data_IF_618142327955
#
_entry.id   IF_618142327955
#
_cell.length_a   1.000
_cell.length_b   1.000
_cell.length_c   1.000
_cell.angle_alpha   90.00
_cell.angle_beta   90.00
_cell.angle_gamma   90.00
#
_symmetry.space_group_name_H-M   'P 1'
#
loop_
_entity.id
_entity.type
_entity.pdbx_description
1 polymer ?
#
# COMPACT_ATOMS: atom_id res chain seq x y z
N UNK A 1 10.60 4.89 15.62
CA UNK A 1 9.53 4.88 15.18
C UNK A 1 8.50 6.23 14.77
N UNK A 2 8.10 6.13 13.50
CA UNK A 2 7.32 7.56 13.17
C UNK A 2 5.89 7.68 14.05
N UNK A 3 5.24 8.92 14.55
CA UNK A 3 4.29 9.21 14.98
C UNK A 3 3.20 9.51 14.15
N UNK A 4 3.23 9.26 12.77
CA UNK A 4 2.42 9.47 11.91
C UNK A 4 2.62 8.37 11.38
N UNK A 5 1.38 7.68 10.87
CA UNK A 5 1.22 6.77 10.31
C UNK A 5 -0.32 7.03 9.46
N UNK A 6 0.25 6.62 8.01
CA UNK A 6 -0.65 6.12 7.05
C UNK A 6 -1.96 4.65 7.61
N UNK A 7 -2.93 5.13 7.44
CA UNK A 7 -3.97 4.12 8.09
C UNK A 7 -4.60 3.98 6.72
N UNK A 8 -4.96 2.50 6.18
CA UNK A 8 -5.39 2.32 4.79
C UNK A 8 -6.35 1.39 5.31
N UNK A 9 -8.03 1.99 4.84
CA UNK A 9 -9.44 0.73 4.65
C UNK A 9 -9.04 -0.35 3.86
N UNK A 10 -8.81 -1.26 4.27
CA UNK A 10 -9.33 -2.65 3.71
C UNK A 10 -10.78 -3.40 3.40
N UNK A 11 -11.57 -2.91 2.79
CA UNK A 11 -13.28 -3.49 2.77
C UNK A 11 -12.85 -4.78 2.17
N UNK A 12 -12.36 -5.45 2.12
CA UNK A 12 -12.50 -6.81 1.73
C UNK A 12 -11.56 -7.54 2.69
N UNK A 13 -11.05 -6.85 3.89
CA UNK A 13 -10.86 -8.02 5.24
C UNK A 13 -9.58 -8.51 4.61
N UNK A 14 -8.08 -7.88 3.83
CA UNK A 14 -7.20 -8.80 3.39
C UNK A 14 -6.25 -7.84 3.71
N UNK A 15 -5.79 -7.21 4.63
CA UNK A 15 -5.04 -6.20 5.14
C UNK A 15 -3.61 -6.80 5.62
N UNK A 16 -3.94 -8.18 5.91
CA UNK A 16 -2.57 -9.20 5.97
C UNK A 16 -2.27 -9.51 4.96
N UNK A 17 -2.94 -9.95 4.34
CA UNK A 17 -2.23 -10.25 2.79
C UNK A 17 -1.78 -9.41 2.16
N UNK A 18 -2.46 -7.90 2.24
CA UNK A 18 -1.48 -7.06 1.53
C UNK A 18 -0.52 -6.18 1.76
N UNK A 19 -0.04 -6.65 3.49
CA UNK A 19 1.16 -6.18 4.26
C UNK A 19 2.24 -7.13 3.31
N UNK A 20 1.52 -8.37 3.51
CA UNK A 20 2.48 -9.05 3.21
C UNK A 20 2.98 -9.07 1.77
N UNK A 21 2.46 -8.99 0.77
CA UNK A 21 2.60 -8.62 -0.35
C UNK A 21 3.57 -7.71 -0.61
N UNK A 22 3.09 -6.92 0.36
CA UNK A 22 4.22 -4.92 0.05
C UNK A 22 5.42 -5.12 0.61
N UNK A 23 5.52 -6.38 1.46
CA UNK A 23 6.63 -6.22 2.19
C UNK A 23 7.50 -7.05 1.25
N UNK A 24 7.15 -8.66 0.59
CA UNK A 24 7.55 -9.15 -0.44
C UNK A 24 8.00 -8.10 -1.65
N UNK A 25 7.29 -7.57 -2.01
CA UNK A 25 7.68 -6.72 -2.85
C UNK A 25 8.61 -5.64 -2.75
N UNK A 26 8.67 -4.88 -2.05
CA UNK A 26 9.90 -4.02 -1.60
C UNK A 26 11.31 -4.67 -0.85
N UNK A 27 11.29 -5.79 -0.33
CA UNK A 27 12.14 -6.29 -0.11
C UNK A 27 12.91 -7.44 -1.10
N UNK A 28 12.36 -7.72 -2.09
CA UNK A 28 12.96 -8.06 -3.25
C UNK A 28 12.73 -7.25 -4.72
N UNK A 29 12.78 -5.47 -4.64
CA UNK A 29 12.81 -4.96 -5.61
C UNK A 29 14.75 -4.59 -4.94
N UNK A 30 14.73 -4.14 -6.98
CA UNK A 30 16.36 -3.74 -7.48
C UNK A 30 16.88 -2.30 -6.13
N UNK A 31 17.95 -2.07 -6.46
CA UNK A 31 17.96 -0.46 -5.77
C UNK A 31 17.49 -1.00 -4.02
N UNK A 32 17.55 0.16 -3.62
CA UNK A 32 18.07 0.43 -2.10
C UNK A 32 16.36 0.35 -1.89
N UNK A 33 15.73 -0.75 -1.74
CA UNK A 33 14.46 -0.54 -0.64
C UNK A 33 14.03 -1.67 0.36
N UNK A 34 13.64 -1.29 1.33
CA UNK A 34 13.71 -2.17 2.17
C UNK A 34 11.99 -2.37 3.07
N UNK A 35 11.57 -3.11 3.43
CA UNK A 35 10.27 -3.58 3.93
C UNK A 35 10.28 -4.30 5.43
N UNK A 36 9.46 -3.65 6.47
CA UNK A 36 9.37 -4.69 7.94
C UNK A 36 8.32 -4.75 7.79
N UNK A 37 8.08 -5.99 8.62
CA UNK A 37 6.56 -6.48 9.28
C UNK A 37 6.15 -5.96 10.38
N UNK A 38 5.12 -5.43 11.02
CA UNK A 38 5.32 -4.68 12.06
C UNK A 38 4.16 -5.85 13.01
N UNK A 39 3.27 -5.15 13.99
CA UNK A 39 2.56 -5.47 14.47
C UNK A 39 0.94 -5.67 14.25
N UNK A 40 0.56 -6.76 14.55
CA UNK A 40 -1.18 -6.96 13.96
C UNK A 40 -1.87 -7.06 15.23
N UNK A 41 -3.35 -6.61 15.32
CA UNK A 41 -4.09 -6.62 16.39
C UNK A 41 -5.21 -7.48 15.49
N UNK A 42 -5.56 -8.08 16.61
CA UNK A 42 -7.24 -8.93 16.86
C UNK A 42 -8.07 -8.13 16.71
N UNK A 43 -9.45 -8.25 15.93
CA UNK A 43 -10.13 -7.93 16.14
C UNK A 43 -11.39 -8.58 17.65
N UNK A 44 -12.21 -7.25 18.68
CA UNK A 44 -12.72 -7.48 19.79
C UNK A 44 -13.76 -8.61 18.87
N UNK A 45 -14.86 -8.85 19.84
CA UNK A 45 -15.90 -9.01 19.69
C UNK A 45 -16.78 -7.80 19.38
N UNK A 46 -16.78 -7.18 19.53
CA UNK A 46 -17.82 -6.12 19.86
C UNK A 46 -17.34 -5.08 18.38
N UNK A 47 -16.62 -5.57 17.57
CA UNK A 47 -16.00 -4.98 16.30
C UNK A 47 -16.77 -5.76 15.18
N UNK A 48 -17.18 -7.08 15.53
CA UNK A 48 -18.00 -8.44 14.80
C UNK A 48 -19.18 -7.38 14.04
N UNK A 49 -19.84 -6.80 14.66
CA UNK A 49 -21.19 -6.30 14.39
C UNK A 49 -20.61 -4.95 13.09
N UNK A 50 -19.49 -4.29 13.71
CA UNK A 50 -19.00 -3.04 12.74
C UNK A 50 -18.20 -3.87 11.06
N UNK A 51 -17.70 -5.05 11.26
CA UNK A 51 -16.30 -5.25 10.21
C UNK A 51 -17.20 -6.28 9.51
N UNK A 52 -17.58 -7.44 10.51
CA UNK A 52 -18.69 -8.02 9.82
C UNK A 52 -17.20 -9.69 10.03
N UNK A 53 -15.80 -9.03 10.93
CA UNK A 53 -14.88 -10.31 10.98
C UNK A 53 -15.01 -10.67 12.67
N UNK A 54 -15.22 -12.22 12.80
CA UNK A 54 -15.52 -12.91 13.89
C UNK A 54 -14.13 -12.13 15.19
N UNK A 55 -13.95 -12.74 16.21
CA UNK A 55 -14.00 -12.31 17.29
C UNK A 55 -12.35 -12.66 16.87
N UNK A 56 -11.17 -12.37 17.13
CA UNK A 56 -9.81 -13.27 16.54
C UNK A 56 -9.28 -13.06 15.76
N UNK A 57 -9.90 -12.61 14.81
CA UNK A 57 -9.19 -12.06 13.11
C UNK A 57 -8.27 -11.28 13.07
N UNK A 58 -7.55 -10.73 12.63
CA UNK A 58 -6.56 -10.11 12.21
C UNK A 58 -7.61 -8.59 12.37
N UNK A 59 -7.70 -7.65 13.19
CA UNK A 59 -8.30 -6.32 12.50
C UNK A 59 -7.25 -5.04 11.76
N UNK A 60 -5.52 -5.09 12.26
CA UNK A 60 -4.93 -4.08 11.75
C UNK A 60 -3.60 -5.43 11.38
N UNK A 61 -2.59 -5.05 10.62
CA UNK A 61 -1.33 -5.28 10.13
C UNK A 61 -1.16 -4.29 10.22
N UNK A 62 0.62 -3.61 10.49
CA UNK A 62 1.31 -2.84 10.34
C UNK A 62 2.51 -3.25 9.68
N UNK A 63 3.09 -2.41 8.91
CA UNK A 63 4.32 -2.97 8.45
C UNK A 63 4.86 -1.20 7.48
N UNK A 64 6.29 -1.44 7.48
CA UNK A 64 6.86 -0.11 7.54
C UNK A 64 7.83 -0.76 5.73
N UNK A 65 7.38 0.35 4.90
CA UNK A 65 7.38 0.20 3.56
C UNK A 65 8.91 2.00 3.22
N UNK A 66 10.09 1.09 3.17
CA UNK A 66 10.70 2.34 2.63
C UNK A 66 10.91 3.37 3.93
N UNK A 67 10.70 2.88 5.08
CA UNK A 67 11.12 4.17 6.21
C UNK A 67 9.78 4.51 6.37
N UNK A 68 8.56 4.56 5.51
CA UNK A 68 7.37 4.97 6.30
C UNK A 68 6.48 3.96 6.92
N UNK A 69 5.54 4.27 7.66
CA UNK A 69 4.66 3.37 8.52
C UNK A 69 3.45 3.21 8.05
N UNK A 70 2.84 2.11 7.76
CA UNK A 70 1.56 1.62 7.50
C UNK A 70 0.79 1.08 8.18
N UNK A 71 -0.18 1.26 8.21
CA UNK A 71 -1.61 0.14 9.24
C UNK A 71 -2.61 -0.25 8.35
N UNK A 72 -2.75 -1.45 7.66
CA UNK A 72 -3.62 -1.66 7.34
C UNK A 72 -5.18 -2.24 7.78
N UNK A 73 -5.79 -1.82 7.46
CA UNK A 73 -6.85 -1.91 8.92
C UNK A 73 -8.16 -2.90 8.32
N UNK A 74 -8.84 -3.64 8.62
CA UNK A 74 -9.66 -4.69 8.06
C UNK A 74 -11.13 -3.90 8.34
N UNK A 75 -11.80 -2.86 7.92
CA UNK A 75 -12.27 -2.39 8.39
C UNK A 75 -14.29 -2.74 7.96
N UNK A 76 -14.07 -3.96 6.79
CA UNK A 76 -15.10 -4.18 6.16
C UNK A 76 -15.80 -2.90 5.08
N UNK A 77 -16.74 -3.61 4.54
CA UNK A 77 -17.33 -2.66 3.02
C UNK A 77 -17.88 -1.65 3.98
N UNK A 78 -17.64 -0.50 3.35
CA UNK A 78 -17.89 0.86 4.00
C UNK A 78 -17.74 1.84 2.50
N UNK A 79 -18.87 2.20 1.95
CA UNK A 79 -18.53 3.38 0.39
C UNK A 79 -17.66 4.27 0.72
N UNK A 80 -18.37 5.05 1.82
CA UNK A 80 -17.48 6.51 2.03
C UNK A 80 -15.98 6.12 2.53
N UNK A 81 -15.55 4.85 2.75
CA UNK A 81 -14.11 4.60 2.71
C UNK A 81 -13.43 3.90 1.57
N UNK A 82 -14.04 4.00 0.55
CA UNK A 82 -13.62 3.41 -0.55
C UNK A 82 -12.50 3.57 -1.00
N UNK A 83 -11.46 3.02 -1.01
CA UNK A 83 -10.12 3.73 -2.23
C UNK A 83 -10.17 4.11 -3.51
N UNK A 84 -9.31 5.54 -3.62
CA UNK A 84 -9.51 5.79 -5.14
C UNK A 84 -8.09 6.73 -4.92
N UNK A 85 -8.41 7.43 -6.31
CA UNK A 85 -6.79 8.03 -7.05
C UNK A 85 -6.74 9.39 -6.39
N UNK A 86 -7.34 10.14 -4.69
CA UNK A 86 -7.02 11.20 -3.89
C UNK A 86 -6.03 10.64 -3.52
N UNK A 87 -5.62 9.45 -2.88
CA UNK A 87 -4.26 9.62 -2.27
C UNK A 87 -3.52 8.38 -3.11
N UNK A 88 -2.23 8.36 -3.31
CA UNK A 88 -1.46 7.98 -3.67
C UNK A 88 0.08 8.00 -2.83
N UNK A 89 0.57 6.62 -3.54
CA UNK A 89 1.90 6.65 -2.69
C UNK A 89 3.24 6.54 -4.06
N UNK A 90 3.77 7.45 -4.23
CA UNK A 90 4.77 7.59 -5.07
C UNK A 90 6.16 6.93 -4.87
N UNK A 91 6.39 5.65 -5.75
CA UNK A 91 7.80 5.25 -5.62
C UNK A 91 8.96 6.23 -6.52
N UNK A 92 10.05 6.86 -5.98
CA UNK A 92 10.94 7.16 -6.98
C UNK A 92 12.09 6.40 -7.13
N UNK A 93 12.10 5.96 -8.75
CA UNK A 93 12.94 5.16 -9.39
C UNK A 93 14.30 5.62 -9.74
N UNK A 94 15.38 4.80 -9.48
CA UNK A 94 16.59 5.18 -10.29
C UNK A 94 16.65 4.83 -11.66
N UNK A 95 16.45 3.70 -12.07
CA UNK A 95 16.56 2.74 -13.21
C UNK A 95 15.54 2.24 -14.01
N UNK A 96 15.19 2.00 -14.72
CA UNK A 96 14.51 1.12 -16.17
C UNK A 96 13.90 0.02 -15.64
N UNK A 97 15.02 -0.59 -14.58
CA UNK A 97 15.00 -1.57 -14.19
C UNK A 97 13.91 -2.01 -13.06
N UNK A 98 14.14 -1.06 -12.49
CA UNK A 98 13.48 -0.40 -11.09
C UNK A 98 11.70 -0.04 -10.90
N UNK A 99 11.45 0.33 -12.08
CA UNK A 99 10.58 0.99 -12.61
C UNK A 99 9.55 -0.07 -13.36
N UNK A 100 10.04 -1.03 -14.18
CA UNK A 100 9.72 -2.28 -14.70
C UNK A 100 8.77 -2.88 -13.47
N UNK A 101 10.21 -3.14 -12.27
CA UNK A 101 9.63 -4.38 -11.38
C UNK A 101 8.54 -4.09 -10.75
N UNK A 102 8.25 -2.66 -10.47
CA UNK A 102 7.23 -1.95 -9.28
C UNK A 102 6.21 -2.37 -10.03
N UNK A 103 6.12 -1.85 -11.63
CA UNK A 103 5.08 -1.57 -12.07
C UNK A 103 4.65 -3.13 -12.25
N UNK A 104 4.86 -4.00 -12.77
CA UNK A 104 4.74 -5.36 -13.09
C UNK A 104 4.08 -5.80 -11.74
N UNK A 105 4.65 -5.86 -10.53
CA UNK A 105 4.10 -5.98 -9.11
C UNK A 105 2.77 -5.14 -9.06
N UNK A 106 2.42 -4.29 -9.13
CA UNK A 106 1.94 -3.05 -8.43
C UNK A 106 0.30 -2.80 -9.18
N UNK A 107 0.44 -2.69 -10.59
CA UNK A 107 -0.22 -2.76 -11.51
C UNK A 107 -1.52 -3.94 -11.82
N UNK A 108 -2.43 -3.83 -11.53
CA UNK A 108 -3.30 -4.57 -11.28
C UNK A 108 -4.73 -4.27 -12.37
N UNK A 109 -4.73 -3.16 -12.62
CA UNK A 109 -5.96 -2.63 -12.99
C UNK A 109 -5.81 -2.04 -14.38
N UNK A 110 -5.81 -2.69 -15.54
CA UNK A 110 -5.14 -1.75 -17.19
C UNK A 110 -5.92 -0.37 -17.06
N UNK A 111 -7.18 -0.34 -16.60
CA UNK A 111 -7.87 1.04 -17.02
C UNK A 111 -7.38 1.97 -16.57
N UNK A 112 -6.46 1.69 -15.38
CA UNK A 112 -6.55 2.88 -14.16
C UNK A 112 -4.78 3.56 -14.78
N UNK A 113 -4.26 2.87 -15.49
CA UNK A 113 -2.72 3.13 -15.84
C UNK A 113 -2.45 4.20 -16.78
N UNK A 114 -2.08 5.23 -16.05
CA UNK A 114 -2.05 6.49 -16.71
C UNK A 114 -0.52 6.80 -16.27
N UNK A 115 0.42 7.12 -17.00
CA UNK A 115 1.71 8.24 -16.78
C UNK A 115 2.56 7.84 -15.31
N UNK A 116 2.59 6.73 -15.35
CA UNK A 116 3.40 6.01 -13.85
C UNK A 116 2.25 6.06 -12.79
N UNK A 117 0.53 6.65 -13.55
CA UNK A 117 0.23 5.84 -11.94
C UNK A 117 -0.46 4.24 -12.32
N UNK A 118 -0.99 3.79 -11.30
CA UNK A 118 -1.91 2.63 -11.45
C UNK A 118 -2.26 2.41 -9.93
N UNK A 119 -3.39 1.09 -10.17
CA UNK A 119 -3.62 1.07 -9.11
C UNK A 119 -3.44 -0.98 -8.64
N UNK A 120 -3.53 -0.91 -7.45
CA UNK A 120 -3.40 -2.74 -7.41
C UNK A 120 -4.37 -3.20 -6.95
N UNK A 121 -3.88 -4.91 -6.80
CA UNK A 121 -5.11 -5.54 -6.81
C UNK A 121 -6.10 -5.05 -5.35
N UNK A 122 -5.61 -4.52 -4.86
CA UNK A 122 -6.46 -4.06 -3.41
C UNK A 122 -6.86 -2.62 -3.36
N UNK A 123 -6.61 -2.23 -4.44
CA UNK A 123 -7.33 -0.71 -4.58
C UNK A 123 -6.50 0.19 -4.15
N UNK A 124 -5.43 0.06 -4.06
CA UNK A 124 -4.39 1.31 -3.62
C UNK A 124 -3.80 2.00 -4.68
N UNK A 125 -3.50 2.92 -5.00
CA UNK A 125 -2.98 3.98 -5.91
C UNK A 125 -1.57 4.08 -5.43
N UNK A 126 -0.71 3.67 -6.07
CA UNK A 126 0.64 4.23 -6.29
C UNK A 126 1.16 4.78 -7.97
N UNK A 127 2.07 5.64 -7.72
CA UNK A 127 2.82 6.30 -8.88
C UNK A 127 4.00 5.84 -8.83
N UNK A 128 4.64 4.58 -10.00
CA UNK A 128 6.19 5.09 -10.15
C UNK A 128 6.31 5.22 -10.98
N UNK A 129 8.01 6.36 -10.59
CA UNK A 129 8.10 7.09 -11.91
C UNK A 129 10.07 7.41 -11.29
N UNK A 130 10.39 8.13 -12.41
CA UNK A 130 12.07 7.99 -12.26
C UNK A 130 12.17 9.35 -11.78
N UNK A 131 13.32 8.88 -10.53
CA UNK A 131 13.80 10.31 -10.20
C UNK A 131 13.75 11.42 -10.76
N UNK A 132 14.59 11.44 -11.69
CA UNK A 132 15.01 12.47 -12.80
C UNK A 132 13.99 13.14 -13.37
N UNK A 133 13.08 12.81 -13.69
CA UNK A 133 11.40 13.27 -13.73
C UNK A 133 11.06 14.20 -12.51
N UNK A 134 11.46 14.30 -11.50
CA UNK A 134 11.12 14.99 -10.62
C UNK A 134 11.96 16.27 -10.63
N UNK A 135 13.31 15.68 -10.89
CA UNK A 135 14.42 17.08 -11.02
C UNK A 135 14.51 17.49 -12.18
N UNK A 136 14.00 17.56 -12.53
CA UNK A 136 13.29 18.06 -14.01
C UNK A 136 12.43 18.94 -14.07
N UNK A 137 11.32 18.42 -13.29
CA UNK A 137 10.11 18.90 -12.88
C UNK A 137 10.80 20.56 -12.17
N UNK A 138 11.82 20.14 -11.37
CA UNK A 138 11.76 21.24 -10.15
C UNK A 138 12.69 22.41 -10.82
N UNK A 139 13.47 22.04 -11.81
CA UNK A 139 14.07 23.26 -12.44
C UNK A 139 13.51 23.76 -13.51
N UNK A 140 11.96 23.44 -13.44
CA UNK A 140 10.96 25.12 -14.37
C UNK A 140 10.44 25.74 -13.70
#
# INVERSE_FOLDING_TARGET
MSKLITCIWFAGNNGEEAAQYYIDTFNSAPDDHSAKIGDQTKAPKASEEVSGRPEGSVLTAECELDGISFMLLNGGPMEQFKLNGGTSFIIECETQEEIDYFWEKLSAVPEAEQCGWCTDKYGVTWQVVPRILDEIMRLS
#
